data_IF_808150811065
#
_entry.id   IF_808150811065
#
_cell.length_a   1.000
_cell.length_b   1.000
_cell.length_c   1.000
_cell.angle_alpha   90.00
_cell.angle_beta   90.00
_cell.angle_gamma   90.00
#
_symmetry.space_group_name_H-M   'P 1'
#
loop_
_entity.id
_entity.type
_entity.pdbx_description
1 polymer ?
#
# COMPACT_ATOMS: atom_id res chain seq x y z
N UNK A 1 -20.29 -3.61 -3.05
CA UNK A 1 -20.91 -4.46 -3.07
C UNK A 1 -21.35 -5.34 -2.73
N UNK A 2 -22.71 -4.45 -1.54
CA UNK A 2 -23.74 -4.93 -1.07
C UNK A 2 -24.64 -5.00 -1.47
N UNK A 3 -24.83 -4.18 -2.84
CA UNK A 3 -25.78 -4.71 -3.89
C UNK A 3 -25.28 -5.86 -4.33
N UNK A 4 -24.39 -6.55 -5.04
CA UNK A 4 -23.69 -7.86 -5.70
C UNK A 4 -23.87 -8.54 -4.79
N UNK A 5 -23.63 -8.44 -3.61
CA UNK A 5 -23.76 -9.25 -2.17
C UNK A 5 -25.22 -9.61 -2.30
N UNK A 6 -26.64 -8.81 -2.76
CA UNK A 6 -27.70 -8.88 -2.67
C UNK A 6 -28.13 -9.79 -3.88
N UNK A 7 -27.69 -9.42 -4.81
CA UNK A 7 -28.14 -10.08 -6.43
C UNK A 7 -27.61 -11.73 -6.00
N UNK A 8 -26.37 -12.22 -5.81
CA UNK A 8 -26.01 -13.52 -5.42
C UNK A 8 -26.82 -14.26 -4.84
N UNK A 9 -27.58 -13.85 -3.90
CA UNK A 9 -28.72 -14.21 -2.43
C UNK A 9 -30.06 -14.94 -3.53
N UNK A 10 -30.03 -13.82 -4.69
CA UNK A 10 -31.17 -14.35 -5.54
C UNK A 10 -31.22 -15.08 -7.02
N UNK A 11 -29.76 -15.64 -6.63
CA UNK A 11 -28.96 -16.04 -7.81
C UNK A 11 -30.08 -17.23 -8.86
N UNK A 12 -30.60 -17.63 -8.10
CA UNK A 12 -31.68 -19.07 -9.14
C UNK A 12 -32.45 -18.24 -9.77
N UNK A 13 -33.09 -17.19 -9.20
CA UNK A 13 -34.48 -16.37 -10.11
C UNK A 13 -33.76 -15.65 -11.15
N UNK A 14 -32.60 -14.96 -10.83
CA UNK A 14 -31.91 -13.91 -11.52
C UNK A 14 -31.27 -14.70 -12.80
N UNK A 15 -31.07 -15.79 -12.73
CA UNK A 15 -30.13 -16.06 -13.66
C UNK A 15 -31.54 -16.65 -14.90
N UNK A 16 -32.63 -17.46 -14.42
CA UNK A 16 -33.67 -17.61 -15.55
C UNK A 16 -34.66 -16.25 -15.70
N UNK A 17 -33.95 -14.51 -15.08
CA UNK A 17 -34.33 -13.82 -15.99
C UNK A 17 -33.48 -12.82 -16.59
N UNK A 18 -32.44 -12.96 -16.38
CA UNK A 18 -31.25 -12.31 -16.79
C UNK A 18 -30.66 -13.28 -18.49
N UNK A 19 -30.96 -13.71 -19.22
CA UNK A 19 -30.47 -14.25 -20.23
C UNK A 19 -29.68 -13.69 -20.92
N UNK A 20 -29.42 -12.71 -21.41
CA UNK A 20 -28.39 -11.65 -22.06
C UNK A 20 -26.90 -11.49 -21.51
N UNK A 21 -26.06 -11.49 -22.53
CA UNK A 21 -24.89 -10.72 -21.66
C UNK A 21 -24.73 -9.57 -21.70
N UNK A 22 -23.85 -8.50 -20.71
CA UNK A 22 -23.65 -7.33 -21.13
C UNK A 22 -23.50 -6.94 -21.91
N UNK A 23 -23.85 -5.91 -22.79
CA UNK A 23 -23.42 -4.74 -23.91
C UNK A 23 -22.30 -3.73 -23.46
N UNK A 24 -21.27 -4.23 -23.67
CA UNK A 24 -19.59 -3.65 -23.67
C UNK A 24 -20.17 -2.95 -24.54
N UNK A 25 -19.32 -1.88 -23.93
CA UNK A 25 -19.08 -0.33 -25.37
C UNK A 25 -18.01 -0.86 -26.91
N UNK A 26 -18.69 -1.00 -28.09
CA UNK A 26 -18.38 -1.67 -28.80
C UNK A 26 -16.95 -1.55 -28.59
N UNK A 27 -16.07 -2.33 -29.16
CA UNK A 27 -14.44 -2.12 -29.33
C UNK A 27 -14.14 -1.05 -30.48
N UNK A 28 -14.76 -0.41 -31.03
CA UNK A 28 -14.53 0.39 -32.13
C UNK A 28 -14.87 1.93 -31.86
N UNK A 29 -15.95 2.21 -30.44
CA UNK A 29 -16.35 3.50 -29.31
C UNK A 29 -15.12 4.29 -28.97
N UNK A 30 -13.92 3.93 -29.03
CA UNK A 30 -12.78 4.74 -29.06
C UNK A 30 -12.93 5.56 -27.65
N UNK A 31 -14.28 5.32 -27.15
CA UNK A 31 -14.02 6.48 -25.86
C UNK A 31 -13.11 5.64 -24.63
N UNK A 32 -12.33 6.26 -24.10
CA UNK A 32 -11.43 6.34 -23.12
C UNK A 32 -12.39 6.09 -21.81
N UNK A 33 -13.26 6.41 -21.24
CA UNK A 33 -14.16 5.79 -20.32
C UNK A 33 -14.89 4.74 -19.65
N UNK A 34 -14.72 4.33 -20.96
CA UNK A 34 -15.29 2.67 -20.67
C UNK A 34 -14.19 1.38 -20.64
N UNK A 35 -14.19 0.74 -19.68
CA UNK A 35 -13.47 -0.11 -19.39
C UNK A 35 -13.43 -1.00 -20.68
N UNK A 36 -12.45 -2.15 -21.05
CA UNK A 36 -12.18 -3.21 -21.86
C UNK A 36 -13.03 -4.68 -21.27
N UNK A 37 -13.54 -4.86 -21.23
CA UNK A 37 -13.60 -6.51 -21.02
C UNK A 37 -13.60 -8.04 -21.83
N UNK A 38 -12.60 -8.53 -22.25
CA UNK A 38 -12.25 -9.61 -23.10
C UNK A 38 -13.11 -11.08 -21.96
N UNK A 39 -14.15 -10.90 -22.92
CA UNK A 39 -15.29 -11.88 -22.23
C UNK A 39 -14.70 -13.43 -22.96
N UNK A 40 -14.08 -13.22 -23.80
CA UNK A 40 -13.27 -15.11 -24.15
C UNK A 40 -12.56 -15.66 -23.06
N UNK A 41 -11.99 -14.72 -22.31
CA UNK A 41 -11.43 -15.27 -20.62
C UNK A 41 -13.06 -16.04 -19.51
N UNK A 42 -13.86 -15.53 -20.02
CA UNK A 42 -14.67 -16.30 -19.40
C UNK A 42 -16.07 -16.82 -19.96
N UNK A 43 -15.91 -17.58 -20.64
CA UNK A 43 -16.42 -18.56 -21.53
C UNK A 43 -16.54 -19.68 -20.37
N UNK A 44 -18.19 -20.22 -20.56
CA UNK A 44 -19.13 -21.07 -19.72
C UNK A 44 -19.74 -20.42 -18.70
N UNK A 45 -19.10 -18.98 -17.98
CA UNK A 45 -20.63 -18.02 -16.96
C UNK A 45 -21.99 -18.33 -17.71
N UNK A 46 -22.63 -17.87 -16.67
CA UNK A 46 -24.08 -17.56 -16.91
C UNK A 46 -24.12 -16.13 -17.29
N UNK A 47 -25.17 -15.36 -17.54
CA UNK A 47 -25.66 -14.12 -18.26
C UNK A 47 -25.30 -13.32 -16.97
N UNK A 48 -25.32 -13.65 -15.96
CA UNK A 48 -25.69 -13.07 -14.44
C UNK A 48 -24.08 -13.16 -14.34
N UNK A 49 -23.15 -13.95 -14.08
CA UNK A 49 -22.08 -14.09 -13.80
C UNK A 49 -21.74 -12.78 -14.40
N UNK A 50 -21.73 -12.53 -15.84
CA UNK A 50 -20.74 -11.22 -16.56
C UNK A 50 -21.36 -10.77 -16.18
N UNK A 51 -22.64 -9.92 -15.82
CA UNK A 51 -22.71 -8.63 -15.44
C UNK A 51 -22.42 -8.15 -14.27
N UNK A 52 -22.31 -9.30 -13.13
CA UNK A 52 -21.67 -9.21 -11.99
C UNK A 52 -20.37 -8.81 -11.91
N UNK A 53 -19.20 -9.91 -12.73
CA UNK A 53 -18.05 -9.45 -13.25
C UNK A 53 -17.30 -7.92 -13.83
N UNK A 54 -18.69 -7.68 -15.19
CA UNK A 54 -18.82 -6.61 -15.49
C UNK A 54 -19.00 -5.43 -15.02
N UNK A 55 -19.81 -5.33 -13.88
CA UNK A 55 -20.10 -4.35 -12.56
C UNK A 55 -18.84 -4.27 -11.59
N UNK A 56 -18.46 -5.32 -11.23
CA UNK A 56 -16.94 -5.33 -10.38
C UNK A 56 -16.18 -4.89 -11.14
N UNK A 57 -15.95 -4.54 -12.77
CA UNK A 57 -14.48 -4.56 -13.84
C UNK A 57 -15.14 -2.58 -13.73
N UNK A 58 -16.34 -2.32 -14.19
CA UNK A 58 -16.95 -0.51 -14.44
C UNK A 58 -15.93 -0.06 -12.15
N UNK A 59 -16.27 -0.77 -11.51
CA UNK A 59 -16.45 -0.25 -10.00
C UNK A 59 -15.06 -0.22 -10.02
N UNK A 60 -14.19 -1.38 -10.65
CA UNK A 60 -12.24 -1.02 -10.58
C UNK A 60 -11.91 0.29 -11.55
N UNK A 61 -12.41 0.16 -12.39
CA UNK A 61 -12.18 1.30 -13.37
C UNK A 61 -12.51 2.94 -12.74
N UNK A 62 -13.70 2.84 -12.17
CA UNK A 62 -14.16 4.09 -11.22
C UNK A 62 -13.15 4.52 -10.22
N UNK A 63 -12.66 3.49 -9.51
CA UNK A 63 -11.96 4.11 -8.50
C UNK A 63 -10.22 3.98 -8.91
N UNK A 64 -10.06 3.38 -10.05
CA UNK A 64 -8.56 3.96 -10.80
C UNK A 64 -8.77 5.45 -11.54
N UNK A 65 -9.68 5.69 -11.78
CA UNK A 65 -10.08 7.02 -12.07
C UNK A 65 -10.19 8.24 -11.01
N UNK A 66 -10.72 7.70 -9.72
CA UNK A 66 -10.66 8.40 -8.51
C UNK A 66 -8.87 8.63 -7.86
N UNK A 67 -8.68 7.26 -8.05
CA UNK A 67 -7.37 7.45 -7.47
C UNK A 67 -5.87 8.76 -7.62
N UNK A 68 -6.58 9.12 -9.32
CA UNK A 68 -5.99 9.64 -9.78
C UNK A 68 -5.88 10.74 -9.81
N UNK A 69 -6.84 11.71 -8.41
CA UNK A 69 -7.20 13.09 -8.42
C UNK A 69 -5.84 12.94 -6.90
N UNK A 70 -5.84 11.75 -5.90
CA UNK A 70 -4.60 12.21 -5.22
C UNK A 70 -3.08 13.02 -5.40
N UNK A 71 -2.50 13.48 -4.82
CA UNK A 71 -1.52 14.38 -5.21
C UNK A 71 -0.44 13.53 -4.69
N UNK A 72 -0.56 12.42 -3.84
CA UNK A 72 0.84 11.88 -3.36
C UNK A 72 0.12 10.51 -3.98
N UNK A 73 1.39 10.22 -4.81
CA UNK A 73 0.96 8.39 -5.59
C UNK A 73 0.83 7.50 -3.85
N UNK A 74 1.20 7.52 -2.85
CA UNK A 74 1.60 6.65 -1.97
C UNK A 74 -0.25 6.65 -1.25
N UNK A 75 -0.47 7.58 -1.47
CA UNK A 75 -2.49 7.65 -0.41
C UNK A 75 -3.56 6.89 -1.77
N UNK A 76 -2.78 7.22 -3.45
CA UNK A 76 -3.36 6.73 -4.44
C UNK A 76 -3.50 5.08 -4.93
N UNK A 77 -2.16 4.67 -4.12
CA UNK A 77 -1.90 3.07 -3.77
C UNK A 77 -2.81 2.34 -2.97
N UNK A 78 -2.62 3.29 -1.50
CA UNK A 78 -3.35 2.55 -0.43
C UNK A 78 -4.58 2.57 -0.75
N UNK A 79 -5.29 4.09 -1.29
CA UNK A 79 -6.58 3.68 -1.36
C UNK A 79 -6.87 2.71 -2.31
N UNK A 80 -6.51 2.05 -3.48
CA UNK A 80 -6.51 0.93 -4.09
C UNK A 80 -6.39 -0.33 -4.02
N UNK A 81 -5.76 -0.45 -2.43
CA UNK A 81 -5.39 -1.31 -1.98
C UNK A 81 -6.15 -1.48 -1.28
N UNK A 82 -7.20 -0.85 -0.64
CA UNK A 82 -7.96 -0.91 0.49
C UNK A 82 -9.32 -1.00 -0.23
N UNK A 83 -9.62 -0.55 -1.02
CA UNK A 83 -10.72 -0.64 -1.69
C UNK A 83 -11.20 -1.98 -2.87
N UNK A 84 -9.86 -2.51 -3.25
CA UNK A 84 -9.42 -3.97 -4.10
C UNK A 84 -9.89 -4.51 -2.80
N UNK A 85 -8.87 -4.73 -2.12
CA UNK A 85 -9.70 -5.74 -0.72
C UNK A 85 -10.54 -5.88 0.10
N UNK A 86 -11.21 -4.86 0.07
CA UNK A 86 -12.75 -4.99 0.48
C UNK A 86 -13.70 -5.80 -0.50
N UNK A 87 -13.54 -5.73 -2.07
CA UNK A 87 -13.99 -6.34 -3.22
C UNK A 87 -13.67 -7.86 -2.97
N UNK A 88 -12.02 -8.08 -2.74
CA UNK A 88 -11.43 -9.60 -2.36
C UNK A 88 -12.30 -10.21 -1.64
N UNK A 89 -12.88 -9.87 -0.15
CA UNK A 89 -12.73 -10.08 1.38
C UNK A 89 -14.94 -10.23 0.88
N UNK A 90 -15.24 -9.63 0.10
CA UNK A 90 -16.45 -9.47 -0.04
C UNK A 90 -17.02 -11.31 -0.90
N UNK A 91 -16.16 -10.97 -1.99
CA UNK A 91 -16.53 -12.23 -2.84
C UNK A 91 -16.11 -13.64 -1.78
N UNK A 92 -14.94 -13.66 -1.14
CA UNK A 92 -14.41 -14.76 0.07
C UNK A 92 -15.73 -14.75 0.52
N UNK A 93 -16.31 -14.20 1.06
CA UNK A 93 -16.84 -14.11 2.35
C UNK A 93 -18.54 -14.57 2.03
N UNK A 94 -18.74 -14.96 0.42
CA UNK A 94 -20.02 -15.34 -0.12
C UNK A 94 -19.71 -16.35 -0.79
N UNK A 95 -20.29 -17.28 -0.25
CA UNK A 95 -20.10 -19.09 -1.63
C UNK A 95 -20.62 -18.86 -3.11
N UNK A 96 -21.85 -18.31 -2.71
CA UNK A 96 -23.02 -17.99 -4.12
C UNK A 96 -21.70 -16.99 -5.10
N UNK A 97 -21.40 -15.82 -4.47
CA UNK A 97 -20.51 -14.74 -5.21
C UNK A 97 -19.58 -14.91 -5.75
N UNK A 98 -18.97 -16.01 -4.86
CA UNK A 98 -17.28 -17.12 -5.32
C UNK A 98 -17.60 -17.77 -6.22
N UNK A 99 -18.84 -18.68 -6.02
CA UNK A 99 -19.02 -19.45 -7.27
C UNK A 99 -19.14 -18.70 -8.88
N UNK A 100 -20.10 -17.49 -8.90
CA UNK A 100 -20.42 -16.63 -9.73
C UNK A 100 -19.35 -15.90 -10.81
N UNK A 101 -18.70 -15.53 -9.49
CA UNK A 101 -17.16 -14.95 -10.05
C UNK A 101 -16.45 -15.71 -10.64
N UNK A 102 -16.08 -16.75 -9.68
CA UNK A 102 -14.64 -17.65 -10.19
C UNK A 102 -13.19 -17.68 -9.59
N UNK A 103 -12.87 -18.32 -9.47
CA UNK A 103 -11.15 -18.23 -8.71
C UNK A 103 -10.55 -17.71 -9.61
N UNK A 104 -10.57 -17.90 -11.03
CA UNK A 104 -9.80 -16.97 -11.91
C UNK A 104 -9.56 -15.73 -12.05
N UNK A 105 -10.69 -15.14 -11.99
CA UNK A 105 -11.33 -13.85 -11.97
C UNK A 105 -10.86 -13.06 -10.35
N UNK A 106 -10.96 -13.94 -9.03
CA UNK A 106 -10.80 -13.80 -7.90
C UNK A 106 -9.43 -13.80 -7.54
N UNK A 107 -8.73 -14.60 -8.78
CA UNK A 107 -6.88 -14.69 -8.54
C UNK A 107 -6.48 -13.12 -9.39
N UNK A 108 -7.47 -12.71 -10.28
CA UNK A 108 -7.07 -11.11 -11.09
C UNK A 108 -6.84 -9.79 -9.85
N UNK A 109 -7.92 -9.86 -9.22
CA UNK A 109 -8.31 -8.90 -8.80
C UNK A 109 -7.30 -9.28 -7.51
N UNK A 110 -7.11 -10.69 -6.88
CA UNK A 110 -6.24 -10.62 -5.92
C UNK A 110 -4.75 -10.07 -6.35
N UNK A 111 -4.28 -10.19 -7.52
CA UNK A 111 -3.03 -9.68 -8.58
C UNK A 111 -3.04 -8.56 -8.28
N UNK A 112 -4.16 -7.36 -8.26
CA UNK A 112 -3.71 -6.19 -8.52
C UNK A 112 -4.05 -5.73 -7.19
N UNK A 113 -4.96 -6.27 -6.30
CA UNK A 113 -4.76 -5.35 -4.49
C UNK A 113 -3.23 -5.97 -4.26
N UNK A 114 -2.30 -6.99 -4.93
CA UNK A 114 -0.64 -7.29 -4.33
C UNK A 114 0.13 -5.99 -5.24
N UNK A 115 -0.58 -5.41 -6.33
CA UNK A 115 0.26 -4.44 -6.95
C UNK A 115 0.28 -3.64 -6.01
N UNK A 116 -1.27 -3.03 -5.77
CA UNK A 116 -1.09 -1.78 -5.27
C UNK A 116 -0.45 -1.76 -3.44
N UNK A 117 -0.56 -2.25 -3.08
CA UNK A 117 0.29 -2.60 -1.62
C UNK A 117 1.94 -2.54 -2.11
N UNK A 118 2.30 -3.18 -2.93
CA UNK A 118 3.85 -3.08 -3.58
C UNK A 118 4.12 -1.61 -4.11
N UNK A 119 3.19 -0.99 -5.16
CA UNK A 119 3.23 0.06 -5.25
C UNK A 119 3.51 1.39 -4.12
N UNK A 120 2.54 1.38 -3.24
CA UNK A 120 2.50 2.04 -2.05
C UNK A 120 3.66 1.94 -1.73
N UNK A 121 4.01 0.97 -1.02
CA UNK A 121 5.28 0.50 -0.06
C UNK A 121 7.00 1.15 -1.12
N UNK A 122 6.47 1.18 -2.52
CA UNK A 122 7.52 1.48 -3.12
C UNK A 122 7.89 3.18 -3.25
N UNK A 123 6.24 3.40 -3.78
CA UNK A 123 6.62 4.98 -3.27
C UNK A 123 6.71 5.63 -2.42
N UNK A 124 6.16 5.03 -0.90
CA UNK A 124 6.98 5.76 0.48
C UNK A 124 8.28 5.17 0.85
N UNK A 125 8.70 4.21 1.12
CA UNK A 125 9.72 3.29 1.71
C UNK A 125 10.87 3.50 0.83
N UNK A 126 11.18 3.55 -0.31
CA UNK A 126 12.27 3.04 -1.17
C UNK A 126 13.31 4.02 -0.84
N UNK A 127 12.88 5.34 -0.46
CA UNK A 127 13.95 7.01 -0.40
C UNK A 127 14.23 6.92 1.18
N UNK A 128 12.68 6.57 2.31
CA UNK A 128 13.60 6.66 3.25
C UNK A 128 14.36 5.30 3.51
N UNK A 129 14.28 4.18 3.30
CA UNK A 129 15.36 2.82 3.41
C UNK A 129 16.69 3.47 2.49
N UNK A 130 16.75 4.16 1.01
CA UNK A 130 17.89 4.35 0.58
C UNK A 130 18.66 5.42 1.40
N UNK A 131 18.13 6.30 2.69
CA UNK A 131 18.67 6.49 3.87
C UNK A 131 19.99 5.79 4.78
N UNK A 132 19.62 4.72 4.42
CA UNK A 132 19.98 3.70 5.11
C UNK A 132 20.92 2.87 4.98
N UNK A 133 21.57 3.09 3.90
CA UNK A 133 22.91 2.42 2.80
C UNK A 133 24.17 2.89 2.92
N UNK A 134 25.02 2.30 2.57
CA UNK A 134 26.07 2.20 2.86
C UNK A 134 26.93 3.06 1.20
N UNK A 135 26.07 3.16 0.42
CA UNK A 135 26.68 3.55 -0.81
C UNK A 135 26.55 5.19 -0.62
N UNK A 136 28.18 5.63 -1.40
CA UNK A 136 28.40 7.18 -0.86
C UNK A 136 28.97 7.42 0.47
N UNK A 137 28.99 6.67 1.52
CA UNK A 137 29.45 7.15 2.93
C UNK A 137 30.80 6.67 3.00
N UNK A 138 30.98 5.78 2.44
CA UNK A 138 33.06 6.03 2.05
C UNK A 138 33.77 6.88 1.00
N UNK A 139 34.90 7.27 1.73
CA UNK A 139 35.51 8.16 0.52
C UNK A 139 37.00 6.80 0.21
N UNK A 140 37.08 6.81 -1.14
CA UNK A 140 38.16 6.18 -1.42
C UNK A 140 38.98 7.32 -1.95
N UNK A 141 40.26 7.29 -1.33
CA UNK A 141 41.60 8.17 -1.37
C UNK A 141 42.83 7.34 -1.12
N UNK A 142 43.88 7.72 -1.84
CA UNK A 142 45.26 7.03 -2.04
C UNK A 142 45.74 6.55 -0.59
N UNK A 143 45.34 7.19 0.13
CA UNK A 143 45.89 6.83 1.95
C UNK A 143 45.02 6.76 3.34
N UNK A 144 44.11 6.72 2.82
CA UNK A 144 42.89 6.36 3.89
C UNK A 144 41.43 5.30 3.51
N UNK A 145 41.17 5.04 3.98
CA UNK A 145 39.83 4.24 3.49
C UNK A 145 38.94 4.63 5.02
N UNK A 146 38.38 5.71 5.09
CA UNK A 146 37.46 6.21 6.32
C UNK A 146 35.83 6.57 5.82
N UNK A 147 35.06 6.50 6.56
CA UNK A 147 33.57 6.90 6.46
C UNK A 147 33.56 8.27 6.76
N UNK A 148 32.95 9.04 5.67
CA UNK A 148 32.56 10.48 5.77
C UNK A 148 31.68 10.63 6.93
N UNK A 149 32.02 11.60 7.72
CA UNK A 149 31.27 11.72 8.69
C UNK A 149 30.48 13.29 8.58
N UNK A 150 30.17 13.99 7.59
CA UNK A 150 29.88 14.67 6.58
C UNK A 150 28.86 13.94 5.87
N UNK A 151 28.63 13.18 5.07
CA UNK A 151 27.78 12.37 4.13
C UNK A 151 27.05 11.40 5.48
N UNK A 152 28.11 11.03 6.61
CA UNK A 152 26.85 10.16 7.72
C UNK A 152 25.88 10.91 8.06
N UNK A 153 26.20 12.11 8.52
CA UNK A 153 25.73 13.04 9.14
C UNK A 153 24.21 13.57 8.63
N UNK A 154 24.19 14.18 7.20
CA UNK A 154 23.43 14.12 5.90
C UNK A 154 22.27 13.20 6.01
N UNK A 155 22.80 11.79 5.85
CA UNK A 155 21.96 10.34 5.32
C UNK A 155 21.52 10.24 7.08
N UNK A 156 21.46 10.78 8.06
CA UNK A 156 20.63 10.76 9.49
C UNK A 156 19.84 11.88 8.98
N UNK A 157 20.29 13.09 9.18
CA UNK A 157 19.10 14.14 8.99
C UNK A 157 18.26 14.05 7.86
N UNK A 158 18.38 13.32 6.73
CA UNK A 158 17.65 13.03 5.44
C UNK A 158 16.67 11.73 5.80
N UNK A 159 16.94 10.94 6.53
CA UNK A 159 16.26 9.95 7.15
C UNK A 159 15.37 10.42 7.95
N UNK A 160 15.90 10.99 9.07
CA UNK A 160 15.19 11.88 10.06
C UNK A 160 13.56 12.29 9.39
N UNK A 161 13.90 13.47 8.86
CA UNK A 161 12.67 13.88 8.24
C UNK A 161 12.04 13.89 6.76
N UNK A 162 12.55 12.38 6.57
CA UNK A 162 11.51 11.39 5.57
C UNK A 162 10.15 10.74 6.35
N UNK A 163 11.11 10.22 7.81
CA UNK A 163 10.06 9.24 8.46
C UNK A 163 9.32 10.36 9.44
N UNK A 164 9.54 11.34 9.50
CA UNK A 164 8.81 12.38 10.14
C UNK A 164 7.78 12.80 9.42
N UNK A 165 8.43 12.81 7.70
CA UNK A 165 7.42 13.33 7.07
C UNK A 165 5.93 12.00 6.94
N UNK A 166 6.71 10.72 6.51
CA UNK A 166 5.70 9.48 7.02
C UNK A 166 5.07 9.46 7.87
N UNK A 167 5.34 9.48 8.88
CA UNK A 167 4.48 9.29 10.41
C UNK A 167 3.73 10.01 10.31
N UNK A 168 3.84 11.48 10.12
CA UNK A 168 2.98 12.38 10.06
C UNK A 168 1.57 12.70 9.33
N UNK A 169 2.36 12.25 7.95
CA UNK A 169 1.05 11.59 6.93
C UNK A 169 0.17 10.57 7.21
N UNK A 170 0.89 9.13 7.33
CA UNK A 170 0.25 7.87 7.28
C UNK A 170 -0.71 7.48 8.66
N UNK A 171 -0.15 7.93 9.72
CA UNK A 171 -1.00 7.66 10.79
C UNK A 171 -2.37 8.47 10.80
N UNK A 172 -2.08 9.35 10.46
CA UNK A 172 -3.99 10.09 9.66
C UNK A 172 -4.23 9.15 8.59
N UNK A 173 -4.18 8.78 7.61
CA UNK A 173 -4.62 7.58 7.04
C UNK A 173 -5.71 6.34 7.39
N UNK A 174 -6.29 5.94 6.92
CA UNK A 174 -7.02 4.96 7.60
C UNK A 174 -7.29 3.72 7.12
N UNK A 175 -6.95 2.31 7.32
CA UNK A 175 -7.20 1.12 6.90
C UNK A 175 -8.25 0.98 7.55
N UNK A 176 -9.55 0.41 7.13
CA UNK A 176 -10.73 0.06 7.76
C UNK A 176 -10.63 -1.08 8.51
N UNK A 177 -10.16 -1.98 7.42
CA UNK A 177 -9.99 -3.70 8.10
C UNK A 177 -8.51 -4.07 8.70
N UNK A 178 -8.46 -4.06 9.94
CA UNK A 178 -7.64 -4.45 10.69
C UNK A 178 -6.57 -5.56 10.41
N UNK A 179 -6.91 -6.43 9.65
CA UNK A 179 -6.24 -7.53 9.43
C UNK A 179 -5.05 -6.97 8.39
N UNK A 180 -5.18 -5.89 7.31
CA UNK A 180 -4.53 -5.92 6.43
C UNK A 180 -3.93 -4.86 7.00
N UNK A 181 -4.24 -3.88 8.20
CA UNK A 181 -3.65 -2.90 8.64
C UNK A 181 -2.12 -3.32 9.04
N UNK A 182 -2.61 -4.39 10.13
CA UNK A 182 -1.81 -5.14 10.72
C UNK A 182 -0.36 -5.91 9.73
N UNK A 183 -1.16 -6.55 8.59
CA UNK A 183 -0.26 -7.25 7.66
C UNK A 183 0.60 -6.37 7.21
N UNK A 184 0.00 -4.91 6.80
CA UNK A 184 1.30 -3.64 6.05
C UNK A 184 2.10 -3.32 7.50
N UNK A 185 1.68 -2.98 8.53
CA UNK A 185 2.66 -2.47 9.51
C UNK A 185 3.95 -3.38 9.52
N UNK A 186 3.76 -5.04 9.82
CA UNK A 186 4.63 -5.90 10.19
C UNK A 186 5.52 -5.74 8.97
N UNK A 187 4.63 -5.59 7.77
CA UNK A 187 5.99 -6.03 6.24
C UNK A 187 6.64 -4.39 6.11
N UNK A 188 6.07 -3.19 7.03
CA UNK A 188 7.01 -2.03 6.93
C UNK A 188 8.07 -2.68 8.26
N UNK A 189 7.65 -2.88 9.15
CA UNK A 189 8.27 -3.01 10.33
C UNK A 189 9.89 -3.90 9.82
N UNK A 190 9.55 -5.22 8.79
CA UNK A 190 10.04 -6.21 8.66
C UNK A 190 11.34 -5.33 7.52
N UNK A 191 10.98 -4.52 7.20
CA UNK A 191 12.13 -3.69 5.88
C UNK A 191 12.88 -2.80 6.78
N UNK A 192 12.07 -1.64 7.93
CA UNK A 192 12.73 -0.58 7.90
C UNK A 192 13.36 -1.34 9.27
N UNK A 193 13.46 -2.04 10.13
CA UNK A 193 14.00 -2.32 11.73
C UNK A 193 15.26 -3.05 11.27
N UNK A 194 15.04 -3.73 10.79
CA UNK A 194 16.54 -4.64 10.57
C UNK A 194 17.23 -3.40 9.93
N UNK A 195 17.29 -2.59 8.80
CA UNK A 195 17.75 -2.04 8.02
C UNK A 195 18.48 -0.49 8.89
N UNK A 196 17.10 0.01 9.76
CA UNK A 196 18.03 1.38 10.55
C UNK A 196 19.23 0.38 11.74
N UNK A 197 18.77 -1.04 12.38
CA UNK A 197 19.29 -1.63 13.34
C UNK A 197 20.87 -1.50 12.75
N UNK A 198 20.73 -2.10 11.63
CA UNK A 198 21.75 -2.49 11.16
C UNK A 198 23.03 -0.95 10.66
N UNK A 199 22.07 -0.19 9.98
CA UNK A 199 22.84 1.36 10.28
C UNK A 199 23.62 1.66 11.01
N UNK A 200 23.19 1.73 12.32
CA UNK A 200 22.69 2.52 13.39
C UNK A 200 24.02 1.68 14.04
N UNK A 201 23.74 0.53 14.16
CA UNK A 201 25.02 -0.50 14.77
C UNK A 201 26.87 -0.16 14.20
N UNK A 202 26.55 0.23 12.86
CA UNK A 202 28.13 0.19 11.92
C UNK A 202 28.10 1.64 12.09
N UNK A 203 27.45 2.90 12.41
CA UNK A 203 27.73 3.97 11.86
C UNK A 203 27.56 5.10 13.78
N UNK A 204 27.00 4.39 14.43
CA UNK A 204 26.49 5.33 15.33
C UNK A 204 27.83 5.73 16.40
N UNK A 205 29.17 5.11 16.34
CA UNK A 205 30.42 5.45 17.00
C UNK A 205 30.83 6.72 16.27
N UNK A 206 30.56 6.68 15.04
CA UNK A 206 31.43 8.06 14.16
C UNK A 206 30.88 9.03 14.17
N UNK A 207 29.19 9.37 14.67
CA UNK A 207 28.55 10.44 14.96
C UNK A 207 28.94 10.73 16.75
N UNK A 208 28.88 9.37 17.48
CA UNK A 208 28.78 10.26 18.95
C UNK A 208 29.90 10.57 19.45
N UNK A 209 31.19 10.17 18.50
CA UNK A 209 32.54 10.73 18.63
C UNK A 209 32.65 12.55 18.36
N UNK A 210 31.27 12.80 18.21
CA UNK A 210 31.35 14.73 17.52
C UNK A 210 30.56 15.28 18.74
N UNK A 211 30.37 16.64 18.17
CA UNK A 211 29.77 17.53 19.15
C UNK A 211 27.80 17.25 18.71
N UNK A 212 27.39 17.29 19.49
CA UNK A 212 26.17 17.28 19.86
C UNK A 212 25.33 16.01 18.74
N UNK A 213 25.56 14.47 19.35
CA UNK A 213 24.92 13.35 18.29
C UNK A 213 23.22 13.47 18.06
N UNK A 214 22.63 14.34 19.27
CA UNK A 214 21.93 13.54 19.29
C UNK A 214 20.59 15.22 18.50
N UNK A 215 21.16 15.52 18.38
CA UNK A 215 20.91 16.65 16.84
C UNK A 215 21.17 15.36 15.26
N UNK A 216 21.50 14.22 15.55
CA UNK A 216 21.36 13.16 14.33
C UNK A 216 20.73 12.15 14.41
N UNK A 217 20.86 11.27 15.72
CA UNK A 217 20.14 10.12 15.92
C UNK A 217 19.14 10.64 16.54
N UNK A 218 18.04 10.86 16.08
CA UNK A 218 16.62 11.31 16.48
C UNK A 218 15.88 9.76 17.32
N UNK A 219 16.17 8.80 16.65
CA UNK A 219 14.91 7.61 16.69
C UNK A 219 16.03 6.44 17.52
N UNK A 220 15.43 6.02 17.97
CA UNK A 220 15.61 4.40 18.51
C UNK A 220 15.41 3.35 18.03
N UNK A 221 15.81 2.18 18.14
CA UNK A 221 14.80 1.46 17.40
C UNK A 221 13.70 0.92 17.97
N UNK A 222 13.40 1.19 18.94
CA UNK A 222 12.08 0.95 20.21
C UNK A 222 10.79 1.99 19.79
N UNK A 223 11.71 3.49 19.15
CA UNK A 223 10.54 4.49 18.96
C UNK A 223 10.49 4.30 17.47
N UNK A 224 11.06 3.47 16.65
CA UNK A 224 10.53 3.62 15.13
C UNK A 224 9.43 1.75 15.13
N UNK A 225 9.83 1.01 16.34
CA UNK A 225 8.47 0.12 16.25
C UNK A 225 7.71 0.55 17.37
N UNK A 226 7.73 1.57 17.80
CA UNK A 226 6.25 1.99 18.16
C UNK A 226 5.82 2.88 16.94
N UNK A 227 6.21 3.77 16.57
CA UNK A 227 5.50 4.89 15.58
C UNK A 227 5.33 3.91 14.74
N UNK A 228 5.78 2.72 14.08
CA UNK A 228 4.85 2.21 13.03
C UNK A 228 3.52 1.41 13.37
N UNK A 229 3.21 1.60 15.10
CA UNK A 229 1.67 0.77 15.59
C UNK A 229 0.95 1.95 15.16
N UNK A 230 1.39 3.17 15.04
CA UNK A 230 0.30 4.71 14.68
C UNK A 230 -0.22 4.38 13.29
N UNK A 231 0.32 3.64 12.29
CA UNK A 231 0.38 3.95 11.25
C UNK A 231 -1.14 3.53 10.94
N UNK A 232 -1.84 4.28 10.05
CA UNK A 232 -3.23 3.47 9.21
C UNK A 232 -4.15 3.78 10.22
N UNK A 233 -3.97 4.17 11.46
CA UNK A 233 -5.19 4.40 12.36
C UNK A 233 -6.56 5.36 12.21
N UNK A 234 -6.13 6.45 11.74
CA UNK A 234 -6.85 6.77 11.01
C UNK A 234 -6.83 8.65 12.52
N UNK A 235 -6.08 8.48 12.78
CA UNK A 235 -6.63 9.77 14.28
C UNK A 235 -4.71 10.65 13.75
N UNK A 236 -5.13 12.02 14.20
CA UNK A 236 -4.17 12.85 14.09
C UNK A 236 -3.25 12.56 15.21
N UNK A 237 -1.89 12.97 15.05
CA UNK A 237 -0.76 12.45 15.94
C UNK A 237 -1.08 13.55 16.67
N UNK A 238 -1.76 13.09 18.13
CA UNK A 238 -1.86 13.81 19.28
C UNK A 238 -0.98 13.34 20.30
N UNK A 239 0.27 14.04 20.26
CA UNK A 239 1.47 13.83 21.16
C UNK A 239 1.91 13.58 22.28
N UNK A 240 2.00 12.14 21.65
CA UNK A 240 2.30 10.56 22.05
C UNK A 240 3.55 11.38 22.24
N UNK A 241 4.71 11.64 21.33
CA UNK A 241 6.33 12.10 21.13
C UNK A 241 6.69 13.18 22.23
N UNK A 242 5.48 13.88 22.67
CA UNK A 242 5.63 14.86 23.09
C UNK A 242 5.41 14.67 24.89
N UNK A 243 5.35 13.82 25.68
CA UNK A 243 5.37 13.63 26.69
C UNK A 243 7.09 13.08 27.64
N UNK A 244 7.91 13.20 26.94
CA UNK A 244 8.91 12.76 27.10
C UNK A 244 10.65 13.38 27.22
N UNK A 245 9.79 14.62 26.88
CA UNK A 245 10.64 16.18 27.12
C UNK A 245 10.38 17.08 28.12
N UNK A 246 9.88 16.35 29.30
CA UNK A 246 9.81 16.54 30.92
C UNK A 246 10.35 15.77 31.69
#
# INVERSE_FOLDING_TARGET
>A
MNYISLISDYKQTLNELIVSKPSTGSRYSGDPTTPDMEFAELEGKTPLALHLIWIIVILQFNLDGKSKHYKDASIAHLFMMNNVHYIVQKIKGSPELREMIGDDYLRKLTGKFRQAATSYQRATWVSVLYCLRDEGLHVSGSFSSGVSKSALRERFKSFNAMFEEVHRTQATWLIPDSQLREELRISISEKLIPAYRSFLGRFRSHIESGRHPENYIKYSVEDLETAVLDFFEGYSVSQHLRRRSQ
#
